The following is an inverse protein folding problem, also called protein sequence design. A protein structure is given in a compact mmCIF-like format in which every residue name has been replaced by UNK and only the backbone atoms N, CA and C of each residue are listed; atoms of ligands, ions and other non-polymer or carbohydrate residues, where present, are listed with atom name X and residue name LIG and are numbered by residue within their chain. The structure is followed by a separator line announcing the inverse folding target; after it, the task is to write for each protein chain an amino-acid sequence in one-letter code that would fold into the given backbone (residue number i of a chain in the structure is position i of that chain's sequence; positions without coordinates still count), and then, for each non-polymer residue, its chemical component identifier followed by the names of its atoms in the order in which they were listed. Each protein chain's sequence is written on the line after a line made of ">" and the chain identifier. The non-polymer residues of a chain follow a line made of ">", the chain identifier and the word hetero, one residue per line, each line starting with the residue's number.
data_IF_973232879413
#
_entry.id   IF_973232879413
#
_cell.length_a   1.000
_cell.length_b   1.000
_cell.length_c   1.000
_cell.angle_alpha   90.00
_cell.angle_beta   90.00
_cell.angle_gamma   90.00
#
_symmetry.space_group_name_H-M   'P 1'
#
loop_
_entity.id
_entity.type
_entity.pdbx_description
1 polymer ?
#
# COMPACT_ATOMS: atom_id res chain seq x y z
N UNK A 1 -6.91 4.37 5.15
CA UNK A 1 -7.93 3.43 4.83
C UNK A 1 -7.51 1.98 4.30
N UNK A 2 -8.15 0.68 4.47
CA UNK A 2 -7.42 -0.25 3.97
C UNK A 2 -8.12 -1.10 2.83
N UNK A 3 -7.84 -1.35 1.55
CA UNK A 3 -8.72 -2.03 0.34
C UNK A 3 -7.50 -3.10 0.32
N UNK A 4 -8.21 -4.49 0.61
CA UNK A 4 -8.08 -5.40 0.43
C UNK A 4 -8.98 -6.65 0.85
N UNK A 5 -9.22 -7.48 -0.33
CA UNK A 5 -9.85 -8.75 -0.69
C UNK A 5 -9.98 -9.91 0.61
N UNK A 6 -8.77 -10.32 1.08
CA UNK A 6 -8.83 -10.17 2.74
C UNK A 6 -9.21 -10.26 3.62
N UNK A 7 -9.90 -10.55 4.37
CA UNK A 7 -10.80 -10.15 5.68
C UNK A 7 -9.45 -10.12 6.71
N UNK A 8 -8.75 -11.74 6.75
CA UNK A 8 -7.84 -11.58 7.91
C UNK A 8 -6.32 -10.73 7.43
N UNK A 9 -6.30 -10.30 6.33
CA UNK A 9 -5.09 -9.12 6.06
C UNK A 9 -5.96 -8.18 6.74
N UNK A 10 -6.85 -7.40 6.61
CA UNK A 10 -7.73 -6.56 6.73
C UNK A 10 -7.58 -6.59 8.54
N UNK A 11 -8.06 -7.20 9.05
CA UNK A 11 -8.26 -7.56 10.47
C UNK A 11 -6.85 -7.36 10.88
N UNK A 12 -6.21 -8.07 10.69
CA UNK A 12 -4.14 -7.94 11.13
C UNK A 12 -3.93 -6.18 10.73
N UNK A 13 -4.24 -5.92 9.79
CA UNK A 13 -3.67 -4.65 9.73
C UNK A 13 -4.48 -3.25 11.03
N UNK A 14 -5.58 -3.48 11.28
CA UNK A 14 -6.56 -2.94 11.95
C UNK A 14 -6.21 -3.42 13.20
N UNK A 15 -5.36 -4.34 13.59
CA UNK A 15 -5.23 -4.76 14.94
C UNK A 15 -3.52 -3.96 15.35
N UNK A 16 -2.94 -3.97 14.20
CA UNK A 16 -1.36 -3.08 13.73
C UNK A 16 -1.47 -2.22 13.46
N UNK A 17 -2.57 -1.23 13.74
CA UNK A 17 -2.44 0.43 13.61
C UNK A 17 -3.14 0.70 14.83
N UNK A 18 -4.20 -0.11 15.30
CA UNK A 18 -4.90 0.72 16.31
C UNK A 18 -3.77 0.68 17.67
N UNK A 19 -3.01 -0.86 17.54
CA UNK A 19 -1.75 -1.10 18.94
C UNK A 19 -1.21 0.10 18.97
N UNK A 20 -1.15 0.77 17.58
CA UNK A 20 -0.16 2.05 17.92
C UNK A 20 -0.91 3.46 18.50
N UNK A 21 -2.22 3.71 17.98
CA UNK A 21 -3.32 4.81 17.98
C UNK A 21 -4.43 4.10 18.05
N UNK A 22 -5.56 3.97 19.05
CA UNK A 22 -7.01 3.54 19.17
C UNK A 22 -7.71 4.59 18.90
N UNK A 23 -7.02 5.79 18.39
CA UNK A 23 -8.29 6.49 18.12
C UNK A 23 -8.02 7.24 16.18
N UNK A 24 -7.35 6.07 15.81
CA UNK A 24 -7.02 6.36 14.38
C UNK A 24 -8.36 5.35 13.80
N UNK A 25 -9.58 6.61 12.84
CA UNK A 25 -10.56 5.89 12.61
C UNK A 25 -9.89 5.31 10.70
N UNK A 26 -10.43 3.67 10.62
CA UNK A 26 -9.73 2.83 9.76
C UNK A 26 -11.21 2.20 9.16
N UNK A 27 -11.33 2.93 7.76
CA UNK A 27 -12.53 2.49 6.70
C UNK A 27 -11.81 1.37 5.99
N UNK A 28 -12.75 0.44 5.68
CA UNK A 28 -12.07 -0.65 5.08
C UNK A 28 -12.95 -0.95 3.24
N UNK A 29 -12.31 -1.33 2.94
CA UNK A 29 -13.00 -1.71 1.44
C UNK A 29 -12.52 -2.84 0.95
N UNK A 30 -13.39 -3.97 0.32
CA UNK A 30 -12.79 -5.57 -0.34
C UNK A 30 -12.90 -5.30 -1.45
N UNK A 31 -13.48 -4.19 -2.36
CA UNK A 31 -13.47 -4.15 -3.78
C UNK A 31 -13.55 -2.72 -4.67
N UNK A 32 -12.51 -2.63 -5.26
CA UNK A 32 -12.32 -1.14 -5.86
C UNK A 32 -13.96 -0.47 -6.00
N UNK A 33 -14.92 -0.81 -6.36
CA UNK A 33 -15.98 -0.24 -6.44
C UNK A 33 -16.14 0.33 -4.88
N UNK A 34 -16.14 -0.49 -3.50
CA UNK A 34 -16.15 -0.48 -1.87
C UNK A 34 -15.33 1.11 -1.76
N UNK A 35 -14.13 0.98 -2.57
CA UNK A 35 -13.40 1.78 -2.31
C UNK A 35 -13.47 3.29 -2.83
N UNK A 36 -13.87 3.29 -4.17
CA UNK A 36 -14.78 4.63 -4.50
C UNK A 36 -15.76 5.50 -3.82
N UNK A 37 -16.56 4.36 -3.24
CA UNK A 37 -18.00 4.66 -2.84
C UNK A 37 -17.12 5.25 -1.31
N UNK A 38 -16.63 4.71 -0.70
CA UNK A 38 -16.03 5.37 0.94
C UNK A 38 -15.19 6.33 0.57
N UNK A 39 -14.09 6.71 -0.85
CA UNK A 39 -13.05 7.76 -0.86
C UNK A 39 -13.90 8.77 -1.31
N UNK A 40 -15.11 8.91 -2.20
CA UNK A 40 -16.07 9.91 -2.12
C UNK A 40 -16.50 10.92 -1.07
N UNK A 41 -17.11 10.04 0.46
CA UNK A 41 -17.14 10.33 1.58
C UNK A 41 -16.63 11.15 2.61
N UNK A 42 -14.96 10.53 2.49
CA UNK A 42 -14.23 10.56 3.87
C UNK A 42 -12.80 10.73 3.28
N UNK A 43 -12.48 12.19 3.86
CA UNK A 43 -10.96 12.88 3.59
C UNK A 43 -9.73 11.41 4.30
N UNK A 44 -9.21 10.92 3.01
CA UNK A 44 -8.36 9.58 3.26
C UNK A 44 -6.86 10.39 3.44
N UNK A 45 -5.94 9.92 4.77
CA UNK A 45 -4.82 10.85 5.09
C UNK A 45 -3.80 9.75 4.49
N UNK A 46 -4.36 8.08 4.66
CA UNK A 46 -3.26 7.29 4.03
C UNK A 46 -4.33 5.83 3.88
N UNK A 47 -3.85 5.70 2.60
CA UNK A 47 -4.03 4.35 1.78
C UNK A 47 -3.42 3.61 1.30
N UNK A 48 -4.23 2.07 2.42
CA UNK A 48 -2.91 1.01 2.01
C UNK A 48 -3.96 0.06 1.30
N UNK A 49 -3.49 0.00 0.32
CA UNK A 49 -4.02 -1.02 -1.25
C UNK A 49 -3.05 -2.32 -1.67
N UNK A 50 -4.61 -3.13 -1.81
CA UNK A 50 -3.83 -4.04 -2.14
C UNK A 50 -3.58 -4.05 -3.85
N UNK A 51 -2.31 -4.37 -4.35
CA UNK A 51 -2.26 -4.35 -5.92
C UNK A 51 -3.09 -5.00 -6.77
N UNK A 52 -3.70 -5.70 -6.27
CA UNK A 52 -4.68 -6.64 -7.11
C UNK A 52 -5.95 -5.92 -7.62
N UNK A 53 -6.05 -4.81 -6.04
CA UNK A 53 -7.10 -3.72 -6.70
C UNK A 53 -6.90 -2.32 -7.31
N UNK A 54 -5.88 -2.06 -7.52
CA UNK A 54 -5.59 -1.17 -8.27
C UNK A 54 -5.99 -0.92 -9.66
N UNK A 55 -6.87 -0.12 -10.28
CA UNK A 55 -7.21 -0.48 -11.58
C UNK A 55 -6.94 0.70 -12.48
N UNK A 56 -6.11 1.87 -11.60
CA UNK A 56 -5.56 3.16 -12.24
C UNK A 56 -4.95 3.96 -11.28
N UNK A 57 -3.97 4.16 -11.12
CA UNK A 57 -3.08 4.94 -10.18
C UNK A 57 -3.31 6.28 -10.40
N UNK A 58 -4.17 6.68 -11.33
CA UNK A 58 -4.51 8.23 -11.39
C UNK A 58 -5.89 8.61 -10.98
N UNK A 59 -6.71 7.78 -10.23
CA UNK A 59 -7.47 7.72 -9.79
C UNK A 59 -7.32 7.89 -8.28
N UNK A 60 -6.42 7.42 -7.94
CA UNK A 60 -6.17 7.43 -6.19
C UNK A 60 -6.25 8.86 -5.91
N UNK A 61 -7.41 9.08 -4.49
CA UNK A 61 -6.96 9.94 -4.04
C UNK A 61 -5.83 10.85 -3.56
N UNK A 62 -5.17 11.87 -3.44
CA UNK A 62 -4.50 12.77 -2.80
C UNK A 62 -4.23 12.14 -1.35
N UNK A 63 -3.87 11.24 -1.05
CA UNK A 63 -3.99 10.75 -0.07
C UNK A 63 -2.31 10.00 -0.02
N UNK A 64 -1.30 9.52 0.89
CA UNK A 64 -0.37 8.77 1.47
C UNK A 64 -0.74 7.33 0.65
N UNK A 65 -0.08 6.96 -0.11
CA UNK A 65 -0.18 5.46 -0.74
C UNK A 65 0.78 4.45 -0.26
N UNK A 66 0.20 3.52 0.01
CA UNK A 66 0.85 1.98 0.79
C UNK A 66 0.78 0.85 0.04
N UNK A 67 1.30 0.73 -1.12
CA UNK A 67 0.82 -0.61 -1.89
C UNK A 67 1.51 -1.78 -1.04
N UNK A 68 0.27 -3.26 -1.06
CA UNK A 68 0.45 -4.43 -0.37
C UNK A 68 0.36 -5.24 -1.42
N UNK A 69 1.18 -6.64 -1.76
CA UNK A 69 1.32 -7.59 -2.46
C UNK A 69 1.80 -8.68 -1.80
N UNK A 70 0.68 -10.03 -2.20
CA UNK A 70 1.15 -11.06 -2.01
C UNK A 70 2.29 -11.38 -3.06
N UNK A 71 2.20 -11.05 -4.00
CA UNK A 71 3.39 -11.37 -5.05
C UNK A 71 4.56 -9.97 -5.73
N UNK A 72 5.09 -10.19 -5.88
CA UNK A 72 5.80 -8.61 -6.09
C UNK A 72 5.55 -8.71 -8.04
N UNK A 73 5.23 -7.93 -8.60
CA UNK A 73 4.82 -7.24 -9.98
C UNK A 73 6.04 -5.91 -10.27
N UNK A 74 6.16 -5.96 -11.28
CA UNK A 74 7.19 -4.54 -11.27
C UNK A 74 6.42 -3.93 -12.01
N UNK A 75 5.35 -4.07 -12.80
CA UNK A 75 4.75 -2.63 -13.35
C UNK A 75 4.32 -2.33 -12.12
N UNK A 76 3.23 -2.98 -11.33
CA UNK A 76 2.86 -2.08 -10.27
C UNK A 76 3.89 -1.03 -8.70
N UNK A 77 5.02 -2.15 -8.92
CA UNK A 77 6.26 -1.55 -8.14
C UNK A 77 6.67 0.16 -8.90
N UNK A 78 6.91 -0.62 -10.68
CA UNK A 78 7.32 1.06 -11.05
C UNK A 78 6.07 2.13 -11.11
N UNK A 79 4.97 1.66 -11.08
CA UNK A 79 3.90 2.74 -11.47
C UNK A 79 3.51 3.34 -9.78
N UNK A 80 3.68 2.54 -8.97
CA UNK A 80 3.61 3.44 -7.72
C UNK A 80 4.78 4.19 -7.40
N UNK A 81 6.14 4.00 -8.07
CA UNK A 81 6.65 4.77 -7.68
C UNK A 81 6.60 6.27 -8.26
N UNK A 82 6.25 6.30 -9.59
CA UNK A 82 5.97 7.18 -10.66
C UNK A 82 4.65 7.80 -10.44
N UNK A 83 3.64 7.67 -9.56
CA UNK A 83 2.63 7.95 -8.76
C UNK A 83 2.69 8.47 -7.35
N UNK A 84 3.84 8.31 -6.66
CA UNK A 84 4.41 8.74 -5.74
C UNK A 84 3.47 8.54 -4.57
N UNK A 85 3.62 6.97 -4.61
CA UNK A 85 3.06 6.29 -3.85
C UNK A 85 4.34 5.96 -2.66
N UNK A 86 4.07 6.03 -1.19
CA UNK A 86 4.83 6.16 0.08
C UNK A 86 6.01 5.47 0.06
N UNK A 87 5.61 3.57 -0.40
CA UNK A 87 6.16 2.45 -0.40
C UNK A 87 5.20 1.39 -0.97
N UNK A 88 5.79 0.16 -1.36
CA UNK A 88 5.56 -1.44 -1.61
C UNK A 88 6.33 -1.66 -1.01
N UNK A 89 4.98 -3.10 -0.34
CA UNK A 89 5.19 -3.76 0.65
C UNK A 89 4.95 -5.62 0.58
N UNK A 90 5.11 -6.15 0.85
CA UNK A 90 4.40 -7.52 0.82
C UNK A 90 3.61 -7.71 2.14
N UNK A 91 2.46 -8.81 2.01
CA UNK A 91 1.77 -8.62 2.64
C UNK A 91 2.28 -9.76 4.03
N UNK A 92 3.60 -10.28 3.85
CA UNK A 92 4.50 -11.30 4.66
C UNK A 92 5.18 -10.29 5.32
N UNK A 93 5.25 -8.73 4.77
CA UNK A 93 6.22 -8.08 5.40
C UNK A 93 5.76 -8.17 7.30
N UNK A 94 6.81 -7.76 8.08
CA UNK A 94 6.77 -7.56 9.46
C UNK A 94 5.92 -6.64 10.17
N UNK A 95 4.56 -6.67 11.06
CA UNK A 95 4.12 -5.87 11.56
C UNK A 95 4.90 -4.48 11.71
N UNK A 96 6.23 -4.64 12.21
CA UNK A 96 7.59 -3.59 12.71
C UNK A 96 7.69 -2.64 10.93
N UNK A 97 7.97 -3.66 10.10
CA UNK A 97 8.24 -2.66 8.80
C UNK A 97 7.03 -2.09 8.26
N UNK A 98 5.81 -2.66 8.36
CA UNK A 98 4.56 -2.06 7.88
C UNK A 98 4.36 -0.91 8.87
N UNK A 99 4.76 -1.03 9.87
CA UNK A 99 4.57 0.01 11.19
C UNK A 99 5.59 1.67 10.62
N UNK A 100 6.45 1.12 10.49
CA UNK A 100 7.70 2.11 9.73
C UNK A 100 7.28 2.89 8.77
N UNK A 101 6.68 1.90 7.65
CA UNK A 101 6.43 2.29 6.50
C UNK A 101 5.31 3.30 5.77
N UNK A 102 4.30 2.98 6.93
CA UNK A 102 3.46 4.13 7.17
C UNK A 102 3.40 5.09 8.23
N UNK A 103 4.49 5.63 8.36
CA UNK A 103 5.30 6.43 9.41
C UNK A 103 6.16 7.50 8.93
N UNK A 104 6.51 6.93 7.38
CA UNK A 104 7.59 7.62 6.95
C UNK A 104 7.52 9.00 7.09
N UNK A 105 8.15 10.38 7.31
CA UNK A 105 7.50 11.44 7.01
C UNK A 105 8.55 12.06 6.07
N UNK A 106 9.77 11.05 4.93
CA UNK A 106 10.48 11.40 3.81
C UNK A 106 9.74 11.21 2.49
N UNK A 107 10.18 12.10 1.56
CA UNK A 107 9.61 11.01 -0.10
C UNK A 107 10.03 10.59 -0.63
N UNK A 108 11.22 9.74 -0.16
CA UNK A 108 11.64 8.58 -0.73
C UNK A 108 10.72 7.24 -0.54
N UNK A 109 10.72 7.00 -2.05
CA UNK A 109 10.21 5.73 -2.28
C UNK A 109 10.90 4.58 -1.07
N UNK A 110 9.77 3.50 -0.85
CA UNK A 110 10.42 2.59 0.02
C UNK A 110 9.99 1.36 -0.08
N UNK A 111 10.77 0.93 -1.02
CA UNK A 111 10.59 -1.02 -1.29
C UNK A 111 10.72 -2.00 -0.18
N UNK A 112 10.38 -3.02 0.47
CA UNK A 112 10.24 -4.36 1.17
C UNK A 112 11.28 -4.55 1.01
N UNK A 113 12.41 -4.50 2.06
CA UNK A 113 13.65 -5.30 2.20
C UNK A 113 14.32 -6.48 1.24
N UNK A 114 13.41 -7.33 1.58
CA UNK A 114 12.66 -8.76 1.13
C UNK A 114 12.86 -8.66 -0.68
N UNK A 115 12.26 -7.58 -0.96
CA UNK A 115 12.39 -7.55 -2.33
C UNK A 115 13.63 -7.26 -3.17
N UNK A 116 14.29 -6.35 -2.48
CA UNK A 116 15.66 -5.44 -3.32
C UNK A 116 16.81 -6.67 -4.39
N UNK A 117 16.60 -8.38 -3.47
CA UNK A 117 17.39 -8.44 -4.55
C UNK A 117 16.02 -8.86 -6.12
N UNK A 118 15.13 -9.07 -5.93
CA UNK A 118 13.93 -9.19 -7.00
C UNK A 118 14.16 -7.80 -7.95
N UNK A 119 14.00 -6.78 -7.12
CA UNK A 119 13.69 -5.24 -7.45
C UNK A 119 14.83 -5.05 -8.73
N UNK A 120 16.17 -5.05 -8.01
CA UNK A 120 17.46 -5.30 -8.77
C UNK A 120 17.35 -5.86 -10.07
N UNK A 121 17.31 -7.18 -10.14
CA UNK A 121 17.58 -7.85 -11.55
C UNK A 121 16.04 -7.19 -12.69
N UNK A 122 15.51 -7.29 -12.03
CA UNK A 122 14.63 -6.89 -13.01
C UNK A 122 14.51 -5.32 -13.38
N UNK A 123 14.76 -4.33 -12.32
CA UNK A 123 14.95 -3.05 -13.14
C UNK A 123 15.94 -2.42 -13.75
N UNK A 124 17.39 -3.39 -13.70
CA UNK A 124 18.44 -3.78 -14.63
C UNK A 124 18.36 -4.13 -16.48
N UNK A 125 17.48 -4.66 -16.25
CA UNK A 125 16.64 -5.41 -17.57
C UNK A 125 15.42 -4.49 -18.24
N UNK A 126 15.08 -3.53 -17.42
CA UNK A 126 14.10 -2.18 -18.21
C UNK A 126 14.89 -0.99 -18.90
N UNK A 127 16.28 -1.25 -19.12
CA UNK A 127 16.95 -0.15 -19.39
C UNK A 127 17.27 -0.49 -21.22
N UNK A 128 16.53 -1.53 -21.70
CA UNK A 128 16.82 -1.54 -23.26
C UNK A 128 15.98 -1.59 -23.79
#
# INVERSE_FOLDING_TARGET
>A
MIVDSSDIFRIGLKAILHADDSDTEIYEATTYKEFEDNSFHNNIDVLVINQTLIQDFERLPGAEIVVVAENPDLFILTSSFLHGAKCYLLKSSTSTLFKAAVKLSEPDFFIDPSLQAWAARNLRCSCL
#
